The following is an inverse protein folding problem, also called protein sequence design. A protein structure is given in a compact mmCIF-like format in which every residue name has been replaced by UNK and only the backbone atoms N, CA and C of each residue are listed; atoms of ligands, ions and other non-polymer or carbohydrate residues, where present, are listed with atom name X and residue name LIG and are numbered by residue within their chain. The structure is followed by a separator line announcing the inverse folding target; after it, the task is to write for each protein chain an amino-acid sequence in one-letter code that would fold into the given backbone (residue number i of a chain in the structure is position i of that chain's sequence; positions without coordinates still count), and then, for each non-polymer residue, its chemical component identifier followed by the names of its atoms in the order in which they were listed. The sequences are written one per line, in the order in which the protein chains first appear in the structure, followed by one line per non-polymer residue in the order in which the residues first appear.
data_IF_650395792997
#
_entry.id   IF_650395792997
#
_cell.length_a   1.000
_cell.length_b   1.000
_cell.length_c   1.000
_cell.angle_alpha   90.00
_cell.angle_beta   90.00
_cell.angle_gamma   90.00
#
_symmetry.space_group_name_H-M   'P 1'
#
loop_
_entity.id
_entity.type
_entity.pdbx_description
1 polymer ?
#
# COMPACT_ATOMS: atom_id res chain seq x y z
N UNK A 1 17.33 9.07 8.50
CA UNK A 1 16.72 8.59 7.45
C UNK A 1 15.34 8.15 6.94
N UNK A 2 14.32 8.78 6.56
CA UNK A 2 12.96 8.74 6.44
C UNK A 2 13.03 7.45 6.08
N UNK A 3 11.75 6.71 6.17
CA UNK A 3 11.12 5.78 5.31
C UNK A 3 10.29 5.94 4.09
N UNK A 4 9.64 6.95 4.18
CA UNK A 4 9.56 7.54 2.69
C UNK A 4 10.20 8.99 2.00
N UNK A 5 10.56 8.81 1.23
CA UNK A 5 10.82 10.09 0.69
C UNK A 5 10.27 10.97 -0.91
N UNK A 6 10.21 12.41 -0.72
CA UNK A 6 9.39 13.00 -1.44
C UNK A 6 10.03 13.44 -2.27
N UNK A 7 9.62 13.48 -3.49
CA UNK A 7 10.63 14.44 -4.53
C UNK A 7 9.59 14.91 -5.74
N UNK A 8 9.44 16.17 -5.84
CA UNK A 8 9.04 16.58 -7.21
C UNK A 8 9.78 16.53 -8.72
N UNK A 9 8.52 16.14 -9.56
CA UNK A 9 8.77 16.18 -10.85
C UNK A 9 8.07 16.59 -11.83
N UNK A 10 8.44 18.17 -11.93
CA UNK A 10 7.24 18.56 -12.60
C UNK A 10 5.98 18.70 -11.49
N UNK A 11 4.68 18.38 -12.06
CA UNK A 11 3.26 18.31 -10.96
C UNK A 11 3.33 17.52 -10.26
N UNK A 12 4.33 16.07 -10.66
CA UNK A 12 3.66 15.07 -10.03
C UNK A 12 5.09 15.06 -8.23
N UNK A 13 3.92 14.31 -7.47
CA UNK A 13 5.06 14.34 -6.31
C UNK A 13 5.33 12.65 -6.66
N UNK A 14 6.68 12.07 -6.27
CA UNK A 14 7.02 11.21 -6.20
C UNK A 14 7.50 10.13 -4.95
N UNK A 15 6.78 9.90 -4.88
CA UNK A 15 7.17 9.04 -2.90
C UNK A 15 7.61 7.91 -3.49
N UNK A 16 9.12 7.45 -2.94
CA UNK A 16 10.00 6.51 -2.56
C UNK A 16 9.42 5.90 -1.14
N UNK A 17 9.25 4.55 -1.33
CA UNK A 17 9.38 3.87 -0.02
C UNK A 17 11.08 3.50 0.19
N UNK A 18 11.41 3.54 1.46
CA UNK A 18 12.72 3.28 1.71
C UNK A 18 12.79 2.66 3.28
N UNK A 19 12.00 1.56 3.69
CA UNK A 19 12.42 0.97 4.69
C UNK A 19 12.66 -0.47 4.51
N UNK A 20 14.22 -0.67 4.08
CA UNK A 20 14.72 -2.17 4.08
C UNK A 20 14.58 -3.36 5.49
N UNK A 21 14.55 -4.10 4.59
CA UNK A 21 14.92 -4.63 3.56
C UNK A 21 13.58 -4.82 2.92
N UNK A 22 12.35 -4.69 3.10
CA UNK A 22 11.13 -5.20 2.58
C UNK A 22 10.17 -4.79 2.41
N UNK A 23 10.20 -3.19 3.16
CA UNK A 23 8.90 -1.78 2.58
C UNK A 23 7.79 -2.61 3.87
N UNK A 24 8.45 -3.11 5.00
CA UNK A 24 7.21 -3.89 5.67
C UNK A 24 6.32 -2.72 6.46
N UNK A 25 5.07 -2.61 6.96
CA UNK A 25 4.18 -1.46 7.29
C UNK A 25 4.12 -1.97 9.08
N UNK A 26 4.38 -1.02 9.57
CA UNK A 26 4.11 -0.64 10.84
C UNK A 26 3.58 0.47 10.99
N UNK A 27 2.95 0.95 12.25
CA UNK A 27 2.52 2.58 12.53
C UNK A 27 3.28 3.48 12.46
N UNK A 28 4.38 3.48 12.64
CA UNK A 28 5.66 4.40 11.91
C UNK A 28 5.41 4.75 10.43
N UNK A 29 5.62 3.95 9.53
CA UNK A 29 5.35 3.71 8.21
C UNK A 29 4.27 4.20 7.78
N UNK A 30 3.28 3.99 7.83
CA UNK A 30 1.75 4.49 7.62
C UNK A 30 1.76 5.93 7.80
N UNK A 31 2.00 6.33 9.16
CA UNK A 31 2.26 7.72 9.55
C UNK A 31 2.75 8.42 9.16
N UNK A 32 4.12 8.12 8.85
CA UNK A 32 5.06 9.00 7.52
C UNK A 32 4.24 8.81 5.97
N UNK A 33 3.84 7.81 5.48
CA UNK A 33 3.45 7.75 4.47
C UNK A 33 2.01 8.49 4.57
N UNK A 34 1.12 8.65 5.09
CA UNK A 34 -0.06 9.25 5.10
C UNK A 34 0.91 11.17 4.95
N UNK A 35 1.52 11.42 5.95
CA UNK A 35 2.10 12.94 5.83
C UNK A 35 2.73 12.77 4.58
N UNK A 36 3.13 12.28 3.92
CA UNK A 36 4.23 12.32 2.46
C UNK A 36 2.93 12.60 2.03
N UNK A 37 1.89 12.09 2.01
CA UNK A 37 0.90 12.62 0.88
C UNK A 37 0.06 13.85 0.84
N UNK A 38 0.00 13.89 2.19
CA UNK A 38 -1.03 15.39 2.47
C UNK A 38 0.06 16.41 1.73
N UNK A 39 1.36 16.61 2.42
CA UNK A 39 2.58 17.40 2.10
C UNK A 39 2.47 17.60 0.61
N UNK A 40 2.06 16.57 0.03
CA UNK A 40 2.61 16.64 -1.57
C UNK A 40 1.02 17.59 -1.73
N UNK A 41 -0.22 17.13 -1.40
CA UNK A 41 -1.02 18.22 -1.92
C UNK A 41 -0.72 19.40 -1.44
N UNK A 42 -0.19 19.67 -0.30
CA UNK A 42 -0.42 21.14 0.53
C UNK A 42 0.85 21.74 -0.71
N UNK A 43 2.25 20.81 -1.06
CA UNK A 43 2.79 21.71 -2.05
C UNK A 43 2.27 21.95 -3.14
N UNK A 44 1.06 21.77 -3.93
CA UNK A 44 0.28 21.86 -5.14
C UNK A 44 0.63 20.14 -6.03
N UNK A 45 1.13 19.20 -5.87
CA UNK A 45 1.07 18.41 -6.31
C UNK A 45 -0.16 17.92 -6.81
N UNK A 46 0.13 17.41 -8.63
CA UNK A 46 -1.28 17.34 -9.19
C UNK A 46 -1.29 15.93 -8.83
N UNK A 47 -0.80 15.51 -8.81
CA UNK A 47 -0.56 13.49 -8.92
C UNK A 47 0.32 13.23 -8.06
N UNK A 48 0.69 12.07 -7.48
CA UNK A 48 1.24 11.08 -6.79
C UNK A 48 1.87 9.94 -7.68
N UNK A 49 2.80 9.58 -7.80
CA UNK A 49 3.81 8.63 -8.08
C UNK A 49 4.41 7.82 -6.53
N UNK A 50 3.69 6.47 -6.33
CA UNK A 50 4.45 6.07 -5.19
C UNK A 50 5.23 4.42 -5.58
N UNK A 51 6.69 4.64 -5.64
CA UNK A 51 7.50 3.65 -6.07
C UNK A 51 8.29 3.59 -4.98
N UNK A 52 9.66 2.33 -5.35
CA UNK A 52 10.63 2.06 -4.46
C UNK A 52 11.55 1.74 -4.79
N UNK A 53 12.95 1.80 -4.83
CA UNK A 53 14.32 1.66 -5.32
C UNK A 53 14.54 -0.16 -4.51
N UNK A 54 13.72 -0.04 -3.56
CA UNK A 54 13.74 -1.53 -3.20
C UNK A 54 13.87 -2.90 -3.81
N UNK A 55 14.48 -3.79 -3.35
CA UNK A 55 13.89 -5.23 -4.23
C UNK A 55 12.34 -5.69 -4.20
N UNK A 56 11.60 -5.37 -3.55
CA UNK A 56 10.01 -5.57 -3.42
C UNK A 56 9.44 -3.73 -3.13
N UNK A 57 8.24 -3.98 -3.59
CA UNK A 57 7.68 -2.89 -3.78
C UNK A 57 7.02 -2.91 -1.79
N UNK A 58 6.36 -4.11 -1.58
CA UNK A 58 6.35 -3.96 -0.26
C UNK A 58 5.61 -5.14 0.51
N UNK A 59 6.41 -5.95 1.29
CA UNK A 59 6.51 -7.49 1.63
C UNK A 59 5.16 -8.04 2.82
N UNK A 60 4.68 -7.13 3.20
CA UNK A 60 3.71 -6.91 3.73
C UNK A 60 3.22 -6.38 5.48
N UNK A 61 3.03 -6.47 6.04
CA UNK A 61 2.79 -5.75 7.92
C UNK A 61 4.14 -6.41 8.21
N UNK A 62 4.48 -5.45 9.21
CA UNK A 62 5.07 -6.12 10.06
C UNK A 62 4.14 -6.82 11.40
N UNK A 63 4.33 -7.86 11.52
CA UNK A 63 3.29 -8.86 11.93
C UNK A 63 3.50 -8.85 13.83
N UNK A 64 4.52 -8.40 14.14
CA UNK A 64 5.37 -8.01 15.50
C UNK A 64 4.73 -7.16 16.06
N UNK A 65 4.41 -5.92 15.29
CA UNK A 65 4.33 -4.89 16.29
C UNK A 65 2.33 -4.89 16.03
N UNK A 66 1.57 -5.82 15.38
CA UNK A 66 0.31 -5.53 14.88
C UNK A 66 -0.63 -6.11 16.75
N UNK A 67 0.03 -6.40 17.65
CA UNK A 67 -0.28 -6.54 18.33
C UNK A 67 -0.71 -5.69 19.15
N UNK A 68 -0.43 -4.39 19.34
CA UNK A 68 -0.36 -3.26 19.80
C UNK A 68 -1.47 -2.31 19.32
N UNK A 69 -2.40 -2.31 18.37
CA UNK A 69 -2.28 -1.11 17.32
C UNK A 69 -4.21 -1.40 16.99
N UNK A 70 -5.33 -2.21 17.14
CA UNK A 70 -6.65 -2.63 16.78
C UNK A 70 -7.29 -1.59 16.26
N UNK A 71 -7.08 -0.63 16.97
CA UNK A 71 -8.14 0.30 16.69
C UNK A 71 -7.57 1.79 15.71
N UNK A 72 -6.51 1.69 15.53
CA UNK A 72 -5.77 3.03 14.32
C UNK A 72 -5.97 2.77 13.11
N UNK A 73 -6.77 1.48 12.61
CA UNK A 73 -6.67 0.80 11.24
C UNK A 73 -7.61 2.00 10.28
N UNK A 74 -8.13 1.82 10.96
CA UNK A 74 -9.86 2.73 10.18
C UNK A 74 -9.69 3.98 9.83
N UNK A 75 -8.99 4.87 11.24
CA UNK A 75 -8.73 6.47 11.03
C UNK A 75 -7.26 6.34 9.95
N UNK A 76 -6.67 5.52 9.97
CA UNK A 76 -5.65 5.74 8.73
C UNK A 76 -6.19 5.20 6.93
N UNK A 77 -6.98 4.64 7.42
CA UNK A 77 -7.53 3.93 6.06
C UNK A 77 -8.68 5.57 5.11
N UNK A 78 -8.74 6.24 5.97
CA UNK A 78 -9.96 7.15 5.74
C UNK A 78 -8.83 8.31 5.43
N UNK A 79 -7.62 8.66 5.63
CA UNK A 79 -6.44 9.51 5.61
C UNK A 79 -5.96 9.17 4.15
N UNK A 80 -5.90 8.06 3.67
CA UNK A 80 -5.56 7.21 2.50
C UNK A 80 -6.30 7.31 1.20
N UNK A 81 -7.78 7.35 2.18
CA UNK A 81 -8.60 7.38 0.80
C UNK A 81 -8.92 9.03 0.70
N UNK A 82 -8.59 9.90 1.61
CA UNK A 82 -9.09 11.52 1.50
C UNK A 82 -7.94 12.27 0.69
N UNK A 83 -7.26 11.36 -0.20
CA UNK A 83 -5.86 12.61 -0.98
C UNK A 83 -6.98 12.99 -2.28
N UNK A 84 -6.72 14.13 -2.37
CA UNK A 84 -7.84 15.04 -3.18
C UNK A 84 -7.43 15.11 -4.86
N UNK A 85 -5.93 14.37 -5.31
CA UNK A 85 -5.64 14.19 -6.37
C UNK A 85 -4.66 13.00 -6.92
N UNK A 86 -4.83 12.76 -7.82
CA UNK A 86 -4.89 11.19 -8.60
C UNK A 86 -3.33 10.36 -8.30
N UNK A 87 -4.04 8.85 -8.06
CA UNK A 87 -2.58 8.52 -7.19
C UNK A 87 -2.34 7.46 -7.85
N UNK A 88 -1.08 6.81 -7.97
CA UNK A 88 -0.43 5.38 -9.04
C UNK A 88 0.41 4.79 -8.00
N UNK A 89 0.36 3.55 -7.85
CA UNK A 89 1.43 2.61 -7.28
C UNK A 89 2.16 2.28 -8.37
N UNK A 90 3.97 2.03 -8.66
CA UNK A 90 4.41 1.65 -9.71
C UNK A 90 4.75 0.38 -8.91
N UNK A 91 4.56 -0.86 -9.00
CA UNK A 91 4.40 -1.96 -8.23
C UNK A 91 6.03 -3.00 -8.57
N UNK A 92 6.55 -3.74 -8.22
CA UNK A 92 7.55 -5.04 -8.57
C UNK A 92 7.92 -6.00 -7.29
N UNK A 93 8.57 -7.05 -7.79
CA UNK A 93 8.87 -7.84 -6.75
C UNK A 93 7.49 -8.42 -6.23
N UNK A 94 7.73 -8.70 -4.93
CA UNK A 94 6.49 -8.88 -3.59
C UNK A 94 5.64 -7.71 -3.57
N UNK A 95 4.66 -7.72 -3.68
CA UNK A 95 3.31 -6.86 -3.37
C UNK A 95 2.52 -7.43 -2.62
N UNK A 96 2.58 -8.08 -1.45
CA UNK A 96 1.79 -9.17 -0.44
C UNK A 96 1.38 -8.24 0.18
N UNK A 97 -0.44 -8.83 0.59
CA UNK A 97 -0.79 -8.40 2.31
C UNK A 97 -1.00 -7.07 2.14
N UNK A 98 -0.33 -6.53 3.58
CA UNK A 98 -0.82 -4.73 3.94
C UNK A 98 -0.17 -4.13 2.30
N UNK A 99 1.14 -4.69 1.51
CA UNK A 99 2.02 -3.98 1.23
C UNK A 99 0.81 -3.87 -0.45
N UNK A 100 0.07 -4.90 -0.58
CA UNK A 100 -1.02 -5.06 -1.70
C UNK A 100 -2.15 -4.21 -0.99
N UNK A 101 -2.59 -3.66 0.55
CA UNK A 101 -3.59 -3.38 0.30
C UNK A 101 -2.95 -1.72 0.33
N UNK A 102 -2.09 -1.52 0.39
CA UNK A 102 -1.27 0.06 0.36
C UNK A 102 -1.36 0.19 -0.63
N UNK A 103 -1.19 -0.71 -2.17
CA UNK A 103 -1.13 -0.62 -3.79
C UNK A 103 -2.95 -0.19 -3.96
N UNK A 104 -3.70 -0.84 -2.93
CA UNK A 104 -5.08 -0.82 -3.66
C UNK A 104 -5.79 0.44 -3.38
N UNK A 105 -5.28 1.27 -2.17
CA UNK A 105 -5.79 2.69 -1.91
C UNK A 105 -5.41 3.52 -2.78
N UNK A 106 -4.31 3.39 -3.71
CA UNK A 106 -4.17 3.90 -5.41
C UNK A 106 -4.90 4.09 -6.10
N UNK A 107 -5.75 5.36 -6.95
CA UNK A 107 -6.07 4.97 -8.16
C UNK A 107 -6.10 4.19 -9.13
N UNK A 108 -4.49 3.78 -9.17
CA UNK A 108 -4.15 2.72 -10.28
C UNK A 108 -3.27 2.10 -10.10
N UNK A 109 -3.20 1.29 -10.22
CA UNK A 109 -1.46 0.05 -10.11
C UNK A 109 -1.43 -0.08 -11.37
N UNK A 110 0.02 0.44 -11.60
CA UNK A 110 0.93 -0.20 -12.37
C UNK A 110 2.00 -1.23 -12.11
N UNK A 111 1.59 -2.64 -12.82
CA UNK A 111 2.52 -4.01 -12.28
C UNK A 111 3.92 -4.18 -12.86
N UNK A 112 4.98 -4.20 -12.73
CA UNK A 112 5.96 -4.82 -13.59
C UNK A 112 5.67 -6.14 -13.40
N UNK A 113 6.05 -7.07 -15.07
CA UNK A 113 5.84 -8.22 -15.52
C UNK A 113 6.41 -9.60 -14.06
N UNK A 114 7.52 -8.84 -13.19
CA UNK A 114 8.10 -10.11 -12.17
C UNK A 114 7.15 -9.59 -10.41
N UNK A 115 6.42 -9.00 -10.59
CA UNK A 115 5.23 -8.41 -9.33
C UNK A 115 4.87 -9.55 -9.13
N UNK A 116 4.58 -9.79 -8.11
CA UNK A 116 3.88 -11.40 -7.15
C UNK A 116 2.98 -10.49 -6.22
N UNK A 117 1.97 -10.81 -6.35
CA UNK A 117 0.19 -9.74 -6.26
C UNK A 117 0.04 -10.77 -4.93
N UNK A 118 -0.68 -10.16 -4.07
CA UNK A 118 -1.43 -11.12 -3.52
C UNK A 118 -2.11 -10.98 -1.93
N UNK A 119 -3.27 -11.18 -1.37
CA UNK A 119 -3.74 -11.08 -0.17
C UNK A 119 -3.45 -12.28 0.50
N UNK A 120 -1.85 -12.49 1.10
CA UNK A 120 -1.46 -13.60 2.03
C UNK A 120 -2.04 -13.81 3.12
N UNK A 121 -2.78 -13.40 3.71
CA UNK A 121 -2.68 -13.14 5.23
C UNK A 121 -3.36 -14.76 5.98
N UNK A 122 -4.18 -15.15 5.01
CA UNK A 122 -4.63 -16.10 5.22
C UNK A 122 -3.61 -17.52 5.43
N UNK A 123 -2.58 -17.43 4.97
CA UNK A 123 -1.44 -18.17 4.91
C UNK A 123 -0.93 -18.25 6.65
N UNK A 124 -1.30 -17.42 7.31
CA UNK A 124 -0.42 -17.13 8.75
C UNK A 124 -1.78 -17.11 9.63
N UNK A 125 -3.09 -17.56 9.01
CA UNK A 125 -4.23 -16.99 10.18
C UNK A 125 -4.95 -15.82 10.67
N UNK A 126 -4.61 -14.45 9.40
CA UNK A 126 -4.85 -13.65 9.50
C UNK A 126 -5.89 -13.43 8.56
N UNK A 127 -6.69 -12.28 8.62
CA UNK A 127 -7.02 -11.70 7.36
C UNK A 127 -7.08 -9.83 6.76
N UNK A 128 -7.21 -9.65 5.56
CA UNK A 128 -6.78 -8.56 5.81
C UNK A 128 -7.21 -7.29 6.41
N UNK A 129 -6.26 -6.46 7.20
CA UNK A 129 -6.77 -4.63 8.09
C UNK A 129 -7.11 -3.73 7.21
N UNK A 130 -6.18 -3.80 6.31
CA UNK A 130 -6.28 -2.25 5.55
C UNK A 130 -6.75 -1.99 4.26
N UNK A 131 -8.14 -2.64 4.44
CA UNK A 131 -9.05 -2.55 3.79
C UNK A 131 -9.58 -3.07 2.41
N UNK A 132 -8.60 -4.42 2.27
CA UNK A 132 -8.70 -5.07 0.59
C UNK A 132 -9.67 -5.85 0.62
N UNK A 133 -10.46 -6.37 1.41
CA UNK A 133 -11.96 -7.04 1.40
C UNK A 133 -12.63 -6.00 0.60
N UNK A 134 -12.99 -5.06 0.75
CA UNK A 134 -13.12 -3.49 0.60
C UNK A 134 -13.01 -3.03 -1.09
N UNK A 135 -11.75 -3.02 -0.76
CA UNK A 135 -11.30 -2.05 -2.38
C UNK A 135 -11.76 -3.17 -3.06
N UNK A 136 -11.06 -4.69 -3.25
CA UNK A 136 -11.19 -5.68 -4.01
C UNK A 136 -12.46 -5.79 -4.22
N UNK A 137 -13.71 -5.72 -3.24
CA UNK A 137 -15.27 -5.69 -3.93
C UNK A 137 -15.73 -5.24 -4.58
N UNK A 138 -14.83 -3.81 -4.62
CA UNK A 138 -15.55 -2.30 -5.05
C UNK A 138 -14.93 -2.51 -7.08
N UNK A 139 -13.59 -3.31 -7.05
CA UNK A 139 -13.06 -2.98 -7.97
C UNK A 139 -13.06 -4.40 -8.85
N UNK A 140 -13.24 -5.42 -8.26
CA UNK A 140 -13.56 -6.78 -9.31
C UNK A 140 -14.54 -7.36 -8.93
N UNK A 141 -15.54 -6.99 -7.84
CA UNK A 141 -16.71 -7.76 -7.70
C UNK A 141 -16.28 -8.96 -6.53
N UNK A 142 -17.65 -9.48 -5.67
CA UNK A 142 -17.37 -10.11 -4.52
C UNK A 142 -16.87 -11.35 -4.79
N UNK A 143 -16.86 -12.38 -6.20
CA UNK A 143 -16.53 -13.83 -6.10
C UNK A 143 -15.25 -13.59 -6.30
N UNK A 144 -14.47 -12.78 -7.04
CA UNK A 144 -12.67 -12.57 -7.08
C UNK A 144 -12.01 -12.10 -5.68
N UNK A 145 -13.12 -11.16 -4.90
CA UNK A 145 -12.48 -10.61 -4.13
C UNK A 145 -12.43 -11.56 -2.45
N UNK A 146 -13.32 -13.06 -3.07
CA UNK A 146 -13.00 -14.04 -2.23
C UNK A 146 -12.33 -14.82 -2.49
N UNK A 147 -11.99 -15.11 -3.65
CA UNK A 147 -10.95 -16.00 -4.47
C UNK A 147 -9.64 -15.49 -4.02
N UNK A 148 -9.12 -14.13 -4.21
CA UNK A 148 -7.95 -13.60 -4.15
C UNK A 148 -7.78 -13.72 -1.88
N UNK A 149 -9.19 -13.35 -1.12
CA UNK A 149 -8.52 -12.92 0.05
C UNK A 149 -8.29 -14.41 0.69
N UNK A 150 -9.25 -15.70 0.33
CA UNK A 150 -9.83 -16.51 1.18
C UNK A 150 -8.40 -17.64 0.94
N UNK A 151 -7.98 -17.42 -0.80
CA UNK A 151 -7.09 -18.50 -1.00
C UNK A 151 -5.94 -18.17 -0.62
N UNK A 152 -5.61 -16.86 0.00
CA UNK A 152 -4.12 -16.54 -0.21
C UNK A 152 -3.11 -16.68 -1.39
N UNK A 153 -3.43 -16.89 -2.51
CA UNK A 153 -2.42 -17.08 -3.78
C UNK A 153 -1.91 -15.59 -4.27
N UNK A 154 -0.72 -16.24 -5.35
CA UNK A 154 0.12 -15.11 -5.68
C UNK A 154 -0.69 -15.41 -6.89
N UNK A 155 -0.65 -14.11 -7.71
CA UNK A 155 -0.82 -13.51 -9.02
C UNK A 155 0.54 -12.96 -9.48
N UNK A 156 0.76 -13.19 -10.67
CA UNK A 156 1.62 -12.95 -12.04
C UNK A 156 1.24 -11.74 -12.92
#
# INVERSE_FOLDING_TARGET
MGMITVRAVGSVGVLTLNNPPHNLIGSDFIEEFCCAQERAVEDGMRAILIRTDLRHFCAGADVSALDREGVEASITLDRLESIPIPTVAAVHGAVLGGGFELALTCDFIIAAQSAQIGSVEVAIGLAPLLGAVQRLTERAGPARAKEITMLGRRYS
#
